data_IF_762252598621
#
_entry.id   IF_762252598621
#
_cell.length_a   1.000
_cell.length_b   1.000
_cell.length_c   1.000
_cell.angle_alpha   90.00
_cell.angle_beta   90.00
_cell.angle_gamma   90.00
#
_symmetry.space_group_name_H-M   'P 1'
#
loop_
_entity.id
_entity.type
_entity.pdbx_description
1 polymer ?
#
# COMPACT_ATOMS: atom_id res chain seq x y z
N UNK A 1 30.40 -17.81 -15.17
CA UNK A 1 30.78 -16.72 -15.01
C UNK A 1 29.24 -15.73 -14.94
N UNK A 2 28.85 -15.02 -13.89
CA UNK A 2 27.72 -14.17 -13.94
C UNK A 2 27.88 -12.58 -14.91
N UNK A 3 27.46 -12.87 -16.17
CA UNK A 3 27.08 -12.19 -16.97
C UNK A 3 27.06 -10.56 -16.35
N UNK A 4 26.24 -10.29 -15.25
CA UNK A 4 26.41 -8.78 -14.83
C UNK A 4 27.77 -8.59 -14.19
N UNK A 5 28.38 -9.67 -13.37
CA UNK A 5 29.16 -9.85 -12.81
C UNK A 5 30.41 -8.92 -13.55
N UNK A 6 30.38 -9.57 -15.13
CA UNK A 6 31.69 -9.24 -15.86
C UNK A 6 31.28 -7.45 -16.58
N UNK A 7 29.99 -7.31 -16.27
CA UNK A 7 29.81 -5.52 -16.52
C UNK A 7 29.61 -5.06 -15.38
N UNK A 8 30.43 -5.36 -14.51
CA UNK A 8 30.51 -4.37 -13.00
C UNK A 8 29.49 -3.96 -12.21
N UNK A 9 28.42 -5.19 -12.35
CA UNK A 9 27.34 -5.04 -11.41
C UNK A 9 27.18 -6.38 -10.46
N UNK A 10 25.98 -5.85 -9.71
CA UNK A 10 26.31 -7.25 -8.41
C UNK A 10 24.99 -6.89 -7.90
N UNK A 11 24.54 -8.00 -8.00
CA UNK A 11 22.90 -8.59 -7.82
C UNK A 11 22.61 -7.99 -5.84
N UNK A 12 21.19 -7.11 -6.49
CA UNK A 12 20.59 -6.92 -5.04
C UNK A 12 19.40 -7.95 -4.28
N UNK A 13 18.60 -7.92 -5.06
CA UNK A 13 17.56 -8.85 -4.87
C UNK A 13 16.66 -9.51 -5.95
N UNK A 14 15.80 -10.24 -5.69
CA UNK A 14 14.34 -10.36 -6.76
C UNK A 14 13.44 -9.30 -5.93
N UNK A 15 12.38 -8.70 -7.28
CA UNK A 15 11.22 -8.19 -6.66
C UNK A 15 10.13 -9.15 -5.88
N UNK A 16 10.13 -10.20 -6.05
CA UNK A 16 9.69 -11.25 -5.39
C UNK A 16 10.67 -11.43 -4.26
N UNK A 17 10.30 -11.12 -3.13
CA UNK A 17 11.69 -11.03 -2.08
C UNK A 17 11.29 -12.24 -1.38
N UNK A 18 10.04 -13.43 -1.50
CA UNK A 18 10.30 -14.82 -1.02
C UNK A 18 10.95 -15.72 -1.53
N UNK A 19 11.66 -15.36 -2.87
CA UNK A 19 12.78 -15.77 -3.41
C UNK A 19 13.95 -15.69 -2.97
N UNK A 20 14.25 -14.30 -2.21
CA UNK A 20 15.57 -14.11 -1.73
C UNK A 20 15.56 -14.38 -0.38
N UNK A 21 14.50 -14.46 0.66
CA UNK A 21 14.13 -14.96 1.65
C UNK A 21 13.55 -16.62 1.96
N UNK A 22 14.76 -17.18 2.69
CA UNK A 22 14.11 -18.31 2.41
C UNK A 22 13.14 -18.84 3.78
N UNK A 23 13.23 -17.93 4.88
CA UNK A 23 12.49 -18.03 6.05
C UNK A 23 11.29 -18.14 5.95
N UNK A 24 10.55 -17.54 4.49
CA UNK A 24 9.00 -17.56 4.39
C UNK A 24 8.73 -19.02 4.06
N UNK A 25 9.67 -19.66 3.66
CA UNK A 25 9.50 -21.73 3.46
C UNK A 25 9.75 -22.03 4.66
N UNK A 26 8.61 -23.57 4.52
CA UNK A 26 8.27 -24.20 5.76
C UNK A 26 10.03 -25.24 6.00
N UNK A 27 9.86 -25.49 7.40
CA UNK A 27 10.87 -26.08 7.83
C UNK A 27 11.83 -27.01 7.27
N UNK A 28 10.65 -27.70 6.54
CA UNK A 28 11.93 -28.62 5.54
C UNK A 28 12.30 -27.69 4.98
N UNK A 29 12.05 -27.32 3.77
CA UNK A 29 12.60 -26.63 2.73
C UNK A 29 13.81 -25.80 3.23
N UNK A 30 13.57 -25.18 3.95
CA UNK A 30 14.42 -24.28 4.75
C UNK A 30 15.46 -24.51 5.14
N UNK A 31 15.80 -25.82 5.72
CA UNK A 31 16.69 -27.00 6.55
C UNK A 31 17.50 -27.63 5.05
N UNK A 32 16.97 -27.76 3.92
CA UNK A 32 17.40 -28.31 3.12
C UNK A 32 18.23 -26.85 1.85
N UNK A 33 17.59 -25.85 2.11
CA UNK A 33 18.34 -24.97 1.64
C UNK A 33 19.56 -24.50 2.23
N UNK A 34 19.78 -25.06 3.74
CA UNK A 34 20.89 -23.95 4.43
C UNK A 34 21.68 -25.12 4.28
N UNK A 35 21.09 -26.63 4.05
CA UNK A 35 22.26 -27.31 3.85
C UNK A 35 23.08 -27.53 2.59
N UNK A 36 22.02 -26.94 1.55
CA UNK A 36 23.01 -26.82 0.42
C UNK A 36 23.79 -25.94 0.05
N UNK A 37 23.50 -24.32 0.98
CA UNK A 37 24.49 -23.62 0.79
C UNK A 37 23.88 -22.73 1.65
N UNK A 38 25.28 -23.17 2.70
CA UNK A 38 25.02 -22.35 4.14
C UNK A 38 25.29 -21.12 4.02
N UNK A 39 26.02 -20.58 3.05
CA UNK A 39 26.85 -19.17 3.03
C UNK A 39 26.86 -18.28 1.78
N UNK A 40 26.20 -18.92 0.66
CA UNK A 40 25.90 -18.28 -0.22
C UNK A 40 24.12 -17.94 -0.68
N UNK A 41 23.88 -16.54 -0.40
CA UNK A 41 22.34 -16.59 -1.00
C UNK A 41 21.92 -16.45 -2.26
N UNK A 42 22.80 -16.76 -3.23
CA UNK A 42 23.28 -16.58 -4.62
C UNK A 42 22.69 -17.94 -4.88
N UNK A 43 23.31 -18.85 -4.51
CA UNK A 43 23.17 -20.43 -4.98
C UNK A 43 22.19 -20.67 -4.20
N UNK A 44 21.87 -20.69 -2.55
CA UNK A 44 20.19 -20.79 -2.47
C UNK A 44 19.07 -19.98 -3.41
N UNK A 45 18.96 -19.20 -3.99
CA UNK A 45 18.30 -18.12 -4.66
C UNK A 45 18.43 -19.36 -5.98
N UNK A 46 19.37 -19.70 -6.57
CA UNK A 46 19.31 -20.65 -7.88
C UNK A 46 18.98 -22.34 -7.32
N UNK A 47 18.99 -22.57 -5.85
CA UNK A 47 18.11 -23.91 -5.96
C UNK A 47 16.78 -23.95 -5.27
N UNK A 48 16.52 -22.66 -4.88
CA UNK A 48 14.73 -22.50 -4.70
C UNK A 48 14.50 -22.65 -6.70
N UNK A 49 14.65 -21.72 -7.40
CA UNK A 49 14.66 -21.95 -9.05
C UNK A 49 14.53 -23.58 -9.37
N UNK A 50 15.30 -24.16 -8.70
CA UNK A 50 15.34 -25.54 -9.21
C UNK A 50 14.41 -26.29 -8.33
N UNK A 51 14.03 -26.27 -7.04
CA UNK A 51 13.24 -26.80 -6.21
C UNK A 51 11.86 -26.63 -6.97
N UNK A 52 11.43 -25.13 -7.18
CA UNK A 52 10.21 -24.41 -6.78
C UNK A 52 9.83 -24.53 -8.64
N UNK A 53 10.76 -25.05 -9.44
CA UNK A 53 10.58 -24.80 -10.94
C UNK A 53 10.64 -23.03 -11.38
N UNK A 54 10.91 -22.82 -11.20
CA UNK A 54 10.74 -20.99 -11.28
C UNK A 54 10.70 -20.27 -12.40
N UNK A 55 9.74 -20.22 -13.11
CA UNK A 55 9.80 -20.22 -14.56
C UNK A 55 9.81 -18.28 -14.94
N UNK A 56 9.78 -17.32 -14.09
CA UNK A 56 10.36 -16.15 -14.05
C UNK A 56 11.16 -15.09 -13.09
N UNK A 57 12.05 -14.62 -13.46
CA UNK A 57 13.06 -13.75 -12.52
C UNK A 57 12.60 -11.96 -12.64
N UNK A 58 12.78 -11.03 -11.65
CA UNK A 58 12.50 -9.91 -11.66
C UNK A 58 13.61 -9.27 -10.76
N UNK A 59 15.02 -9.64 -11.14
CA UNK A 59 15.70 -9.31 -10.63
C UNK A 59 16.61 -7.71 -10.26
N UNK A 60 17.25 -7.50 -9.12
CA UNK A 60 17.40 -6.19 -8.99
C UNK A 60 18.81 -6.11 -8.65
N UNK A 61 19.54 -5.42 -9.70
CA UNK A 61 21.29 -5.10 -9.67
C UNK A 61 21.62 -3.50 -9.44
N UNK A 62 23.25 -3.45 -9.00
CA UNK A 62 23.50 -2.25 -8.37
C UNK A 62 24.98 -2.48 -9.24
N UNK A 63 25.23 -0.78 -8.61
CA UNK A 63 27.11 -1.35 -9.06
C UNK A 63 28.10 -2.00 -8.36
N UNK A 64 28.71 -2.63 -8.58
CA UNK A 64 29.58 -3.49 -7.97
C UNK A 64 30.61 -2.53 -6.49
N UNK A 65 30.51 -1.52 -6.80
CA UNK A 65 30.82 -0.52 -5.61
C UNK A 65 30.31 -0.17 -4.99
N UNK A 66 28.71 -0.22 -5.03
CA UNK A 66 27.71 -0.41 -3.81
C UNK A 66 27.36 -1.06 -2.71
N UNK A 67 27.74 -0.49 -1.57
CA UNK A 67 27.63 -2.04 -0.37
C UNK A 67 26.32 -2.02 0.55
N UNK A 68 24.92 -2.62 -0.54
CA UNK A 68 23.87 -2.49 0.06
C UNK A 68 23.77 -3.41 1.55
N UNK A 69 23.64 -3.07 2.79
CA UNK A 69 22.97 -3.53 3.92
C UNK A 69 21.87 -4.80 3.72
N UNK A 70 22.80 -5.92 3.67
CA UNK A 70 22.06 -7.08 3.67
C UNK A 70 20.48 -7.05 4.40
N UNK A 71 19.01 -7.06 4.22
CA UNK A 71 18.65 -7.97 5.30
C UNK A 71 18.61 -9.02 5.50
N UNK A 72 18.49 -9.17 7.08
CA UNK A 72 18.87 -10.69 7.57
C UNK A 72 17.84 -10.96 8.80
N UNK A 73 17.48 -12.43 9.13
CA UNK A 73 17.10 -12.11 10.20
C UNK A 73 16.97 -11.14 11.90
N UNK A 74 17.83 -11.36 11.75
CA UNK A 74 18.86 -10.35 13.43
C UNK A 74 18.36 -8.81 12.87
N UNK A 75 18.23 -8.22 11.27
CA UNK A 75 17.80 -6.94 11.14
C UNK A 75 16.20 -6.42 11.76
N UNK A 76 15.38 -7.13 12.32
CA UNK A 76 14.26 -7.07 13.13
C UNK A 76 15.13 -5.99 14.54
N UNK A 77 15.74 -6.41 14.90
CA UNK A 77 16.81 -5.63 16.35
C UNK A 77 17.36 -5.10 15.65
N UNK A 78 17.93 -4.54 15.43
CA UNK A 78 19.01 -3.32 14.48
C UNK A 78 18.23 -2.17 14.27
N UNK A 79 18.74 -1.18 14.84
CA UNK A 79 18.26 0.32 15.24
C UNK A 79 18.56 1.04 13.99
N UNK A 80 19.66 0.68 13.44
CA UNK A 80 19.81 1.58 11.88
C UNK A 80 18.87 1.00 11.28
N UNK A 81 18.53 -0.21 10.88
CA UNK A 81 17.45 -0.96 9.79
C UNK A 81 15.68 -0.44 10.52
N UNK A 82 15.58 -0.01 11.85
CA UNK A 82 14.45 0.48 12.22
C UNK A 82 14.15 1.70 12.18
N UNK A 83 15.35 2.50 11.82
CA UNK A 83 15.17 3.77 11.54
C UNK A 83 14.76 3.92 10.05
N UNK A 84 15.81 3.49 9.33
CA UNK A 84 15.27 3.47 7.76
C UNK A 84 14.03 2.62 7.81
N UNK A 85 13.38 1.99 8.39
CA UNK A 85 11.45 2.14 7.82
C UNK A 85 11.20 3.36 8.44
N UNK A 86 11.55 4.27 8.68
CA UNK A 86 10.78 5.75 9.30
C UNK A 86 10.36 6.46 7.67
N UNK A 87 11.90 5.90 6.52
CA UNK A 87 11.43 6.50 5.43
C UNK A 87 10.49 6.12 4.64
N UNK A 88 9.20 5.40 5.02
CA UNK A 88 8.47 4.75 3.95
C UNK A 88 6.92 4.57 4.66
N UNK A 89 6.00 4.87 3.81
CA UNK A 89 4.42 4.45 3.99
C UNK A 89 4.07 3.27 3.87
N UNK A 90 3.59 2.91 4.49
CA UNK A 90 3.12 1.35 4.53
C UNK A 90 1.88 1.47 4.13
N UNK A 91 1.75 0.37 3.72
CA UNK A 91 0.16 0.18 3.14
C UNK A 91 -0.07 -1.34 3.57
N UNK A 92 -0.80 -1.96 4.44
CA UNK A 92 -1.15 -2.97 4.60
C UNK A 92 -2.08 -3.85 3.59
N UNK A 93 -1.92 -4.66 2.99
CA UNK A 93 -2.60 -5.30 2.15
C UNK A 93 -3.22 -6.78 2.32
N UNK A 94 -3.02 -6.85 3.71
CA UNK A 94 -3.83 -8.27 4.54
C UNK A 94 -5.47 -7.62 4.68
N UNK A 95 -6.30 -8.75 4.29
CA UNK A 95 -7.68 -8.69 4.77
C UNK A 95 -7.85 -8.57 5.84
N UNK A 96 -8.94 -7.67 6.75
CA UNK A 96 -9.05 -7.51 8.04
C UNK A 96 -9.30 -8.38 9.00
N UNK A 97 -10.09 -9.01 8.12
CA UNK A 97 -10.18 -10.84 8.53
C UNK A 97 -9.24 -11.79 8.56
N UNK A 98 -8.31 -11.50 8.43
CA UNK A 98 -6.99 -12.35 8.37
C UNK A 98 -5.90 -12.07 9.50
N UNK A 99 -5.95 -10.43 10.05
CA UNK A 99 -5.36 -9.41 10.87
C UNK A 99 -5.04 -10.11 12.16
N UNK A 100 -6.45 -10.87 12.86
CA UNK A 100 -6.27 -11.32 14.24
C UNK A 100 -6.05 -12.56 13.83
N UNK A 101 -5.39 -13.77 13.13
CA UNK A 101 -4.96 -14.78 13.44
C UNK A 101 -3.31 -14.54 13.06
N UNK A 102 -2.96 -13.79 12.44
CA UNK A 102 -1.72 -13.43 12.31
C UNK A 102 -1.33 -12.69 13.60
N UNK A 103 -1.96 -12.29 14.11
CA UNK A 103 -1.82 -11.15 15.73
C UNK A 103 -1.50 -12.33 16.71
N UNK A 104 -2.44 -13.47 17.11
CA UNK A 104 -2.46 -14.38 17.68
C UNK A 104 -1.19 -15.25 17.37
N UNK A 105 -0.98 -15.62 16.21
CA UNK A 105 0.22 -16.42 15.83
C UNK A 105 1.31 -15.67 16.58
N UNK A 106 1.31 -14.73 16.17
CA UNK A 106 2.70 -14.13 16.69
C UNK A 106 2.40 -13.98 18.49
N UNK A 107 1.43 -13.52 18.68
CA UNK A 107 1.04 -13.37 20.31
C UNK A 107 1.45 -14.83 20.84
N UNK A 108 1.09 -15.89 20.05
CA UNK A 108 1.80 -17.35 21.23
C UNK A 108 3.36 -17.13 21.06
N UNK A 109 3.95 -16.51 20.38
CA UNK A 109 5.66 -16.58 20.55
C UNK A 109 6.00 -15.66 21.93
N UNK A 110 5.26 -15.19 22.70
CA UNK A 110 5.52 -14.72 24.08
C UNK A 110 3.90 -14.72 24.29
N UNK A 111 3.66 -13.86 25.74
CA UNK A 111 2.71 -13.46 26.82
C UNK A 111 2.16 -12.46 26.78
N UNK A 112 1.12 -11.76 25.69
CA UNK A 112 0.32 -10.69 26.26
C UNK A 112 -1.13 -10.85 25.85
N UNK A 113 -1.75 -9.34 25.84
CA UNK A 113 -3.07 -8.82 25.67
C UNK A 113 -2.64 -8.00 24.79
N UNK A 114 -1.49 -7.45 24.37
CA UNK A 114 -1.11 -6.44 23.37
C UNK A 114 -1.38 -6.90 21.77
N UNK A 115 -1.46 -7.38 21.76
CA UNK A 115 -2.10 -8.51 20.02
C UNK A 115 -3.40 -7.64 19.52
N UNK A 116 -4.42 -7.42 20.55
CA UNK A 116 -5.60 -7.20 20.13
C UNK A 116 -5.67 -5.97 19.58
N UNK A 117 -4.80 -4.75 21.02
CA UNK A 117 -4.67 -3.38 19.82
C UNK A 117 -4.25 -2.84 19.22
N UNK A 118 -3.45 -3.56 18.55
CA UNK A 118 -2.94 -3.91 17.17
C UNK A 118 -3.85 -4.05 16.29
N UNK A 119 -4.40 -5.58 16.56
CA UNK A 119 -5.62 -5.77 15.59
C UNK A 119 -6.92 -4.30 15.18
N UNK A 120 -6.94 -3.93 16.69
CA UNK A 120 -8.38 -2.96 16.65
C UNK A 120 -7.85 -1.48 16.20
N UNK A 121 -6.81 -1.56 16.36
CA UNK A 121 -5.89 -0.40 15.32
C UNK A 121 -5.76 -0.48 13.89
N UNK A 122 -5.47 -1.55 13.40
CA UNK A 122 -5.85 -0.98 12.01
C UNK A 122 -7.16 -1.71 11.66
N UNK A 123 -8.04 -2.30 12.06
CA UNK A 123 -9.28 -2.32 11.70
C UNK A 123 -10.10 -1.19 11.50
N UNK A 124 -9.60 -0.26 12.79
CA UNK A 124 -10.01 1.39 12.59
C UNK A 124 -9.30 2.77 12.14
N UNK A 125 -7.99 2.30 11.85
CA UNK A 125 -7.48 3.05 11.47
C UNK A 125 -6.90 2.65 9.59
N UNK A 126 -7.27 2.19 9.37
CA UNK A 126 -7.27 1.60 7.82
C UNK A 126 -5.96 0.91 7.49
N UNK A 127 -5.31 0.96 5.87
CA UNK A 127 -4.49 0.60 5.61
C UNK A 127 -3.19 1.07 5.26
N UNK A 128 -3.11 2.50 5.65
CA UNK A 128 -1.90 3.01 5.33
C UNK A 128 -1.56 3.86 6.93
N UNK A 129 -0.15 3.67 7.51
CA UNK A 129 0.51 4.26 7.97
C UNK A 129 1.87 4.49 8.04
N UNK A 130 2.38 4.99 8.80
CA UNK A 130 4.08 5.46 8.60
C UNK A 130 4.65 5.28 10.22
N UNK A 131 5.34 4.93 10.21
CA UNK A 131 6.68 4.76 11.63
C UNK A 131 7.41 6.30 12.25
N UNK A 132 8.02 6.85 13.52
CA UNK A 132 8.48 8.04 13.90
C UNK A 132 8.49 7.68 15.05
N UNK A 133 9.92 7.60 15.57
CA UNK A 133 10.41 7.21 16.95
C UNK A 133 9.60 5.93 17.49
N UNK A 134 9.44 5.03 16.92
CA UNK A 134 8.31 4.01 17.50
C UNK A 134 6.95 4.36 17.55
N UNK A 135 6.12 5.20 17.04
CA UNK A 135 4.95 5.63 17.10
C UNK A 135 4.93 5.40 15.64
N UNK A 136 3.31 4.82 15.55
CA UNK A 136 2.56 3.90 14.39
C UNK A 136 1.62 5.91 14.54
N UNK A 137 1.86 6.23 12.99
CA UNK A 137 0.39 7.32 12.29
C UNK A 137 0.03 7.08 11.44
N UNK A 138 -1.12 7.27 11.50
CA UNK A 138 -2.11 6.79 10.49
C UNK A 138 -2.73 8.00 10.58
N UNK A 139 -3.70 8.31 9.59
CA UNK A 139 -4.77 9.94 8.98
C UNK A 139 -5.26 10.24 10.31
N UNK A 140 -5.53 9.69 11.57
CA UNK A 140 -6.20 10.06 12.42
C UNK A 140 -5.47 10.76 13.46
N UNK A 141 -4.08 9.83 13.52
CA UNK A 141 -3.42 10.89 14.60
C UNK A 141 -2.08 9.50 14.96
N UNK A 142 -1.65 10.00 16.00
CA UNK A 142 -0.28 9.26 16.07
C UNK A 142 -0.24 8.08 17.77
N UNK A 143 -0.30 6.94 16.99
CA UNK A 143 -0.60 5.62 18.42
C UNK A 143 0.36 5.11 18.60
N UNK A 144 1.17 5.71 20.43
CA UNK A 144 2.06 4.89 20.59
C UNK A 144 1.99 3.19 21.15
N UNK A 145 3.01 2.27 20.32
CA UNK A 145 3.04 1.39 20.70
C UNK A 145 3.57 0.99 21.78
N UNK A 146 3.39 0.44 22.95
CA UNK A 146 3.98 -0.54 24.11
C UNK A 146 5.60 -0.88 23.96
N UNK A 147 6.62 -0.35 24.18
CA UNK A 147 7.78 -0.81 24.61
C UNK A 147 7.95 -2.20 24.18
N UNK A 148 7.12 -3.35 24.55
CA UNK A 148 7.31 -4.71 24.61
C UNK A 148 6.84 -5.57 23.73
N UNK A 149 6.16 -4.67 22.34
CA UNK A 149 5.27 -4.85 21.90
C UNK A 149 6.37 -4.60 20.40
N UNK A 150 7.15 -3.87 20.61
CA UNK A 150 7.55 -3.53 19.44
C UNK A 150 8.44 -4.18 18.77
N UNK A 151 9.19 -5.58 19.26
CA UNK A 151 9.77 -6.67 18.27
C UNK A 151 8.90 -7.67 17.70
N UNK A 152 7.95 -7.81 18.30
CA UNK A 152 7.17 -8.17 17.33
C UNK A 152 6.26 -8.02 16.42
N UNK A 153 6.12 -6.46 16.34
CA UNK A 153 5.86 -5.42 15.27
C UNK A 153 6.58 -5.01 14.41
N UNK A 154 7.60 -5.21 14.75
CA UNK A 154 9.14 -4.92 13.50
C UNK A 154 9.13 -6.58 13.15
N UNK A 155 9.00 -7.29 14.23
CA UNK A 155 8.55 -8.55 13.18
C UNK A 155 7.60 -8.96 11.72
N UNK A 156 6.30 -8.68 12.60
CA UNK A 156 5.38 -8.30 11.61
C UNK A 156 5.44 -7.64 10.55
N UNK A 157 6.06 -6.81 10.56
CA UNK A 157 6.69 -5.33 9.71
C UNK A 157 7.24 -6.56 8.84
N UNK A 158 8.56 -6.98 8.53
CA UNK A 158 9.79 -7.58 7.65
C UNK A 158 8.87 -8.75 7.21
N UNK A 159 8.27 -10.08 8.44
CA UNK A 159 8.11 -10.52 7.61
C UNK A 159 6.91 -10.39 6.48
N UNK A 160 5.76 -9.63 6.60
CA UNK A 160 4.48 -9.35 5.88
C UNK A 160 5.32 -8.69 4.86
N UNK A 161 6.08 -7.53 4.89
CA UNK A 161 7.04 -6.89 3.58
C UNK A 161 7.72 -8.02 2.97
N UNK A 162 7.97 -8.94 2.90
CA UNK A 162 8.69 -9.96 2.12
C UNK A 162 7.48 -10.74 1.51
N UNK A 163 6.50 -10.96 2.18
CA UNK A 163 5.59 -11.68 2.09
C UNK A 163 4.87 -11.44 1.08
N UNK A 164 4.49 -9.56 1.08
CA UNK A 164 3.82 -9.21 0.12
C UNK A 164 2.45 -9.13 0.66
N UNK A 165 2.83 -8.93 2.11
CA UNK A 165 1.17 -8.38 2.33
C UNK A 165 1.32 -7.01 3.01
N UNK A 166 2.57 -6.56 2.98
CA UNK A 166 3.04 -5.35 3.32
C UNK A 166 3.39 -4.54 2.14
N UNK A 167 2.85 -3.60 1.46
CA UNK A 167 3.45 -2.74 0.57
C UNK A 167 4.20 -1.74 1.26
N UNK A 168 5.89 -1.03 0.45
CA UNK A 168 6.38 -0.08 0.45
C UNK A 168 6.18 1.14 -0.38
N UNK A 169 5.93 2.57 0.03
CA UNK A 169 6.20 3.45 -0.93
C UNK A 169 6.82 4.98 0.09
N UNK A 170 7.56 5.36 -0.64
CA UNK A 170 8.67 6.51 -0.13
C UNK A 170 7.20 7.74 0.67
N UNK A 171 8.10 7.87 1.77
CA UNK A 171 7.06 8.65 3.03
C UNK A 171 7.18 10.33 2.13
N UNK A 172 6.25 10.58 1.81
CA UNK A 172 6.39 12.15 1.67
C UNK A 172 6.13 13.02 2.90
N UNK A 173 6.94 13.74 3.07
CA UNK A 173 7.19 14.69 4.44
C UNK A 173 6.06 15.35 4.83
N UNK A 174 5.89 16.28 4.21
CA UNK A 174 4.76 17.08 4.17
C UNK A 174 3.09 16.88 3.97
N UNK A 175 2.36 15.67 3.28
CA UNK A 175 1.65 15.55 3.21
C UNK A 175 1.21 13.65 3.13
N UNK A 176 1.65 13.03 3.93
CA UNK A 176 1.99 11.39 4.02
C UNK A 176 0.43 11.05 3.47
N UNK A 177 -0.44 11.30 3.64
CA UNK A 177 -1.53 11.10 3.06
C UNK A 177 -1.94 11.59 1.95
N UNK A 178 -1.73 12.45 1.37
CA UNK A 178 -2.06 13.16 0.26
C UNK A 178 -3.23 12.30 -0.94
N UNK A 179 -2.78 10.78 -1.20
CA UNK A 179 -2.68 10.06 -2.25
C UNK A 179 -4.27 9.33 -1.60
N UNK A 180 -4.54 9.17 -0.69
CA UNK A 180 -4.86 7.84 -0.19
C UNK A 180 -5.94 8.53 1.01
N UNK A 181 -6.03 9.40 1.73
CA UNK A 181 -7.20 10.53 1.84
C UNK A 181 -7.56 11.54 1.54
N UNK A 182 -9.13 11.66 1.55
CA UNK A 182 -9.84 12.71 0.82
C UNK A 182 -9.58 13.92 1.67
N UNK A 183 -9.40 15.33 1.65
CA UNK A 183 -9.65 16.24 2.66
C UNK A 183 -10.44 17.23 1.71
N UNK A 184 -11.58 17.52 2.73
CA UNK A 184 -12.34 18.80 2.07
C UNK A 184 -12.15 20.10 1.42
N UNK A 185 -12.23 20.50 0.49
CA UNK A 185 -11.74 21.83 0.44
C UNK A 185 -10.33 21.85 -0.01
N UNK A 186 -9.55 20.78 -0.05
CA UNK A 186 -8.24 20.72 -0.17
C UNK A 186 -8.08 19.80 -1.08
N UNK A 187 -8.03 18.56 -1.11
CA UNK A 187 -8.02 17.23 -2.36
C UNK A 187 -8.23 17.61 -3.52
N UNK A 188 -7.93 17.16 -4.56
CA UNK A 188 -8.42 17.48 -6.09
C UNK A 188 -7.55 16.33 -6.54
N UNK A 189 -7.97 15.92 -8.18
CA UNK A 189 -7.48 15.17 -8.63
C UNK A 189 -6.90 15.71 -9.95
N UNK A 190 -6.02 16.22 -10.48
CA UNK A 190 -5.19 16.67 -11.47
C UNK A 190 -5.62 16.69 -12.56
N UNK A 191 -6.02 17.86 -13.43
CA UNK A 191 -6.08 17.15 -14.75
C UNK A 191 -5.67 16.70 -15.87
N UNK A 192 -4.32 16.61 -15.65
CA UNK A 192 -3.30 15.48 -16.45
C UNK A 192 -3.42 13.86 -16.58
N UNK A 193 -4.39 13.76 -14.98
CA UNK A 193 -4.90 12.28 -14.70
C UNK A 193 -5.75 12.14 -15.56
N UNK A 194 -6.75 12.69 -15.85
CA UNK A 194 -8.33 12.22 -16.36
C UNK A 194 -7.78 11.82 -18.31
N UNK A 195 -6.94 12.62 -19.03
CA UNK A 195 -7.15 12.09 -20.45
C UNK A 195 -6.35 10.22 -20.20
N UNK A 196 -5.56 10.13 -19.08
CA UNK A 196 -4.77 8.67 -19.38
C UNK A 196 -5.97 7.52 -18.73
N UNK A 197 -6.75 7.90 -18.10
CA UNK A 197 -8.03 7.07 -18.24
C UNK A 197 -9.87 7.03 -18.84
N UNK A 198 -9.47 8.29 -19.65
CA UNK A 198 -10.44 8.32 -20.37
C UNK A 198 -11.18 7.28 -21.35
N UNK A 199 -10.88 6.75 -21.88
CA UNK A 199 -10.81 5.74 -23.14
C UNK A 199 -11.33 4.63 -21.94
N UNK A 200 -11.05 4.36 -21.02
CA UNK A 200 -11.23 3.02 -20.62
C UNK A 200 -12.82 2.50 -20.39
N UNK A 201 -13.78 3.58 -20.06
CA UNK A 201 -15.05 2.98 -20.09
C UNK A 201 -16.20 2.67 -21.17
N UNK A 202 -14.79 3.19 -22.41
CA UNK A 202 -15.45 3.07 -23.44
C UNK A 202 -15.54 1.70 -24.36
N UNK A 203 -16.43 1.08 -24.85
CA UNK A 203 -17.44 -0.51 -25.17
C UNK A 203 -15.89 -1.05 -25.42
N UNK A 204 -15.73 -2.19 -24.27
CA UNK A 204 -14.62 -3.04 -25.38
C UNK A 204 -13.26 -2.85 -24.72
N UNK A 205 -12.92 -1.33 -24.34
CA UNK A 205 -11.70 -1.36 -24.22
C UNK A 205 -10.65 -1.80 -22.98
N UNK A 206 -12.40 -2.42 -21.90
CA UNK A 206 -11.63 -2.73 -20.78
C UNK A 206 -11.38 -4.34 -21.07
N UNK A 207 -11.76 -4.88 -22.15
CA UNK A 207 -11.28 -6.55 -22.69
C UNK A 207 -9.86 -6.43 -22.93
N UNK A 208 -9.06 -5.48 -23.23
CA UNK A 208 -7.91 -5.30 -23.77
C UNK A 208 -6.99 -4.54 -22.98
N UNK A 209 -7.11 -3.64 -22.20
CA UNK A 209 -6.42 -2.70 -21.26
C UNK A 209 -7.22 -2.10 -19.82
N UNK A 210 -5.98 -2.29 -19.13
CA UNK A 210 -6.42 -1.84 -17.48
C UNK A 210 -5.82 -0.57 -17.47
N UNK A 211 -6.15 0.68 -16.65
CA UNK A 211 -5.34 1.76 -16.47
C UNK A 211 -5.01 1.32 -14.82
N UNK A 212 -3.48 1.92 -14.74
CA UNK A 212 -2.39 1.39 -13.40
C UNK A 212 -3.54 2.79 -12.38
N UNK A 213 -3.21 2.53 -11.52
CA UNK A 213 -3.28 2.99 -10.01
C UNK A 213 -1.89 3.81 -9.72
N UNK A 214 -2.18 4.52 -8.74
CA UNK A 214 0.07 5.40 -8.65
C UNK A 214 0.94 4.21 -8.25
N UNK A 215 0.37 3.20 -7.60
CA UNK A 215 1.69 2.14 -7.62
C UNK A 215 1.60 1.09 -9.17
N UNK A 216 1.38 1.38 -10.11
CA UNK A 216 0.89 0.41 -11.53
C UNK A 216 0.73 -1.08 -10.91
N UNK A 217 -0.43 -1.04 -9.78
CA UNK A 217 -1.03 -1.70 -10.09
C UNK A 217 -2.64 -2.04 -11.05
N UNK A 218 -3.13 -2.80 -11.68
CA UNK A 218 -3.95 -2.90 -12.70
C UNK A 218 -5.77 -2.34 -11.63
N UNK A 219 -6.33 -1.72 -12.56
CA UNK A 219 -7.79 -1.14 -11.90
C UNK A 219 -8.82 -2.03 -13.06
N UNK A 220 -9.34 -3.46 -12.67
CA UNK A 220 -9.84 -3.88 -13.97
C UNK A 220 -11.52 -3.64 -14.34
N UNK A 221 -11.63 -2.68 -12.98
CA UNK A 221 -13.78 -2.34 -13.21
C UNK A 221 -13.51 -0.64 -12.89
N UNK A 222 -12.52 -0.26 -13.50
CA UNK A 222 -12.49 1.22 -13.98
C UNK A 222 -13.69 1.44 -15.25
N UNK A 223 -14.38 2.76 -14.69
CA UNK A 223 -15.91 2.61 -15.36
C UNK A 223 -16.31 4.20 -15.58
N UNK A 224 -17.25 4.62 -15.96
CA UNK A 224 -17.62 6.41 -16.33
C UNK A 224 -18.22 6.82 -15.02
N UNK A 225 -18.53 5.75 -14.61
CA UNK A 225 -18.88 7.04 -13.28
C UNK A 225 -17.72 7.23 -12.33
N UNK A 226 -17.09 6.30 -12.32
CA UNK A 226 -15.18 6.40 -12.07
C UNK A 226 -14.79 7.95 -12.83
N UNK A 227 -14.94 7.59 -13.92
CA UNK A 227 -14.39 9.12 -15.30
C UNK A 227 -14.66 10.27 -14.84
N UNK A 228 -16.35 10.14 -14.83
CA UNK A 228 -16.85 11.49 -13.87
C UNK A 228 -16.90 12.00 -12.83
N UNK A 229 -16.55 11.02 -12.06
CA UNK A 229 -16.35 11.50 -10.64
C UNK A 229 -15.13 12.23 -10.13
N UNK A 230 -14.15 11.85 -11.28
CA UNK A 230 -13.09 12.05 -10.86
C UNK A 230 -12.64 13.48 -11.50
N UNK A 231 -13.65 13.97 -12.77
CA UNK A 231 -13.61 15.06 -13.41
C UNK A 231 -14.55 16.19 -12.35
N UNK A 232 -15.30 15.57 -11.45
CA UNK A 232 -15.91 16.16 -10.23
C UNK A 232 -14.60 16.76 -9.08
N UNK A 233 -13.69 15.95 -8.81
CA UNK A 233 -12.95 16.51 -7.98
C UNK A 233 -11.89 17.13 -8.95
N UNK A 234 -11.66 17.22 -9.91
CA UNK A 234 -10.60 18.05 -10.79
C UNK A 234 -9.61 19.41 -9.97
N UNK A 235 -10.90 20.31 -9.08
CA UNK A 235 -10.63 21.16 -8.31
C UNK A 235 -10.87 20.58 -6.77
N UNK A 236 -10.20 21.60 -5.44
CA UNK A 236 -10.83 21.54 -4.37
C UNK A 236 -12.25 22.24 -4.53
N UNK A 237 -13.02 21.10 -3.38
CA UNK A 237 -14.74 21.31 -3.37
C UNK A 237 -15.10 20.37 -1.98
N UNK A 238 -16.47 20.62 -2.29
CA UNK A 238 -17.03 20.26 -0.74
C UNK A 238 -17.66 19.23 -0.96
N UNK A 239 -17.71 18.12 0.19
CA UNK A 239 -18.88 16.95 -0.08
C UNK A 239 -20.31 17.48 -0.19
N UNK A 240 -21.08 18.37 -0.01
CA UNK A 240 -22.02 18.99 -0.24
C UNK A 240 -22.26 19.22 -1.98
N UNK A 241 -20.79 20.37 -2.03
CA UNK A 241 -21.10 20.61 -4.05
C UNK A 241 -21.17 19.49 -4.75
N UNK A 242 -20.12 18.32 -4.08
CA UNK A 242 -20.17 17.11 -5.12
C UNK A 242 -21.22 16.42 -4.98
N UNK A 243 -21.92 16.05 -4.17
CA UNK A 243 -23.13 15.57 -3.81
C UNK A 243 -24.52 15.78 -4.69
N UNK A 244 -24.67 17.95 -4.70
CA UNK A 244 -25.27 17.84 -5.56
C UNK A 244 -25.40 17.78 -6.89
N UNK A 245 -23.79 17.72 -7.51
CA UNK A 245 -23.69 17.45 -8.68
C UNK A 245 -24.21 16.14 -9.09
N UNK A 246 -23.77 14.77 -8.29
CA UNK A 246 -24.29 13.90 -8.27
C UNK A 246 -25.68 13.92 -8.54
N UNK A 247 -26.19 14.52 -7.19
CA UNK A 247 -27.81 14.39 -7.80
C UNK A 247 -28.46 15.20 -9.04
N UNK A 248 -27.73 16.17 -9.46
CA UNK A 248 -28.08 16.77 -10.80
C UNK A 248 -27.61 16.10 -12.22
N UNK A 249 -26.94 14.59 -11.84
CA UNK A 249 -26.58 14.00 -12.86
C UNK A 249 -27.34 12.82 -12.99
N UNK A 250 -28.51 12.57 -11.94
CA UNK A 250 -29.10 12.03 -11.67
C UNK A 250 -30.51 12.27 -12.10
N UNK A 251 -30.92 13.60 -12.03
CA UNK A 251 -31.96 13.75 -11.99
C UNK A 251 -32.56 15.03 -13.10
N UNK A 252 -31.66 15.29 -13.70
CA UNK A 252 -31.32 16.49 -14.64
C UNK A 252 -31.92 17.70 -13.87
N UNK A 253 -32.14 17.90 -12.64
CA UNK A 253 -32.42 18.82 -11.86
C UNK A 253 -31.69 19.37 -11.25
N UNK A 254 -31.17 21.11 -11.13
CA UNK A 254 -30.18 21.91 -10.21
C UNK A 254 -31.15 21.26 -8.49
N UNK A 255 -30.16 21.44 -7.29
CA UNK A 255 -30.46 21.43 -6.28
C UNK A 255 -29.46 22.25 -5.22
N UNK A 256 -30.31 22.73 -4.35
CA UNK A 256 -29.66 23.07 -3.12
C UNK A 256 -28.84 22.60 -1.87
N UNK A 257 -27.84 22.59 -1.09
CA UNK A 257 -27.54 21.39 -0.15
C UNK A 257 -28.34 21.32 0.57
N UNK A 258 -29.20 22.56 1.24
CA UNK A 258 -29.92 22.21 2.08
C UNK A 258 -31.66 21.37 1.73
N UNK A 259 -31.66 22.02 0.34
CA UNK A 259 -33.02 20.93 0.32
C UNK A 259 -32.50 19.31 -0.20
N UNK A 260 -31.30 19.42 -0.48
CA UNK A 260 -30.57 17.80 -0.46
C UNK A 260 -30.59 17.31 0.76
N UNK A 261 -30.64 17.63 1.62
CA UNK A 261 -30.45 17.04 2.92
C UNK A 261 -31.83 17.17 3.13
N UNK A 262 -32.89 17.29 2.44
CA UNK A 262 -34.36 16.95 2.92
C UNK A 262 -35.17 16.39 1.93
N UNK A 263 -34.56 16.06 0.77
CA UNK A 263 -34.41 14.87 -0.30
C UNK A 263 -34.72 13.30 0.61
N UNK A 264 -35.99 12.78 -0.43
CA UNK A 264 -35.76 11.42 -0.58
C UNK A 264 -34.61 10.91 -1.17
N UNK A 265 -34.09 11.13 -1.85
CA UNK A 265 -32.88 10.69 -2.39
C UNK A 265 -31.15 10.75 -1.85
N UNK A 266 -31.41 11.96 -0.50
CA UNK A 266 -30.18 11.85 0.27
C UNK A 266 -29.62 10.88 0.76
N UNK A 267 -30.05 9.82 1.37
CA UNK A 267 -29.13 8.60 1.52
C UNK A 267 -28.41 7.96 0.65
N UNK A 268 -29.07 7.67 -0.88
CA UNK A 268 -28.72 7.01 -1.46
C UNK A 268 -27.40 7.66 -2.25
N UNK A 269 -27.20 9.09 -2.59
CA UNK A 269 -26.39 9.84 -3.41
C UNK A 269 -25.14 9.60 -1.93
N UNK A 270 -25.63 9.82 -0.46
CA UNK A 270 -24.33 10.02 0.70
C UNK A 270 -24.11 8.81 0.01
N UNK A 271 -24.40 7.63 0.43
CA UNK A 271 -23.55 5.95 -0.18
C UNK A 271 -23.17 6.02 -0.97
N UNK A 272 -23.23 6.91 -2.68
CA UNK A 272 -22.91 6.72 -3.87
C UNK A 272 -21.24 7.44 -3.58
N UNK A 273 -21.45 8.70 -3.31
CA UNK A 273 -20.26 9.64 -2.75
C UNK A 273 -19.19 8.97 -1.81
N UNK A 274 -19.81 8.43 -0.65
CA UNK A 274 -18.85 7.38 0.31
C UNK A 274 -17.73 6.73 -0.41
N UNK A 275 -18.85 5.51 -1.82
CA UNK A 275 -18.04 4.88 -2.48
C UNK A 275 -17.21 5.11 -3.42
N UNK A 276 -17.60 6.48 -3.88
CA UNK A 276 -16.85 6.46 -4.98
C UNK A 276 -15.14 7.71 -4.58
N UNK A 277 -15.81 8.03 -3.44
CA UNK A 277 -14.39 8.76 -2.02
C UNK A 277 -13.63 7.44 -2.34
N UNK A 278 -13.46 6.19 -1.93
CA UNK A 278 -12.98 5.01 -1.43
C UNK A 278 -12.27 4.42 -2.82
N UNK A 279 -13.25 4.75 -3.71
CA UNK A 279 -12.38 4.39 -5.41
C UNK A 279 -10.98 5.46 -5.48
N UNK A 280 -11.61 6.77 -5.47
CA UNK A 280 -10.68 7.63 -5.68
C UNK A 280 -9.33 7.59 -4.83
N UNK A 281 -9.75 7.17 -3.39
CA UNK A 281 -8.32 6.69 -2.88
C UNK A 281 -7.70 5.71 -2.80
N UNK A 282 -8.15 4.59 -3.68
CA UNK A 282 -8.11 3.32 -3.52
C UNK A 282 -7.07 3.75 -5.03
N UNK A 283 -7.49 4.35 -5.86
CA UNK A 283 -6.50 4.78 -7.03
C UNK A 283 -5.44 5.31 -7.02
N UNK A 284 -5.68 6.19 -5.71
CA UNK A 284 -4.52 7.20 -5.19
C UNK A 284 -3.82 8.73 -5.94
N UNK A 285 -4.66 8.87 -7.07
CA UNK A 285 -4.79 9.86 -7.71
C UNK A 285 -4.63 11.69 -7.15
N UNK A 286 -5.45 11.10 -5.74
CA UNK A 286 -5.49 12.48 -5.00
C UNK A 286 -3.67 13.72 -4.96
N UNK A 287 -4.28 14.49 -4.92
CA UNK A 287 -3.30 15.73 -4.58
C UNK A 287 -4.11 16.69 -3.76
N UNK A 288 -3.01 17.13 -2.84
CA UNK A 288 -3.70 18.48 -2.18
C UNK A 288 -3.03 19.50 -2.56
N UNK A 289 -4.13 20.80 -2.50
CA UNK A 289 -4.23 22.15 -3.32
C UNK A 289 -3.24 23.16 -1.70
N UNK A 290 -2.37 23.43 -1.46
CA UNK A 290 -1.68 24.28 -0.37
C UNK A 290 -2.42 25.89 -0.96
N UNK A 291 -2.34 26.34 -2.21
CA UNK A 291 -2.79 27.48 -2.32
C UNK A 291 -3.47 28.71 -2.20
N UNK A 292 -4.74 28.27 -1.67
CA UNK A 292 -5.94 28.56 -1.23
C UNK A 292 -6.32 28.87 0.48
N UNK A 293 -5.47 28.98 1.16
CA UNK A 293 -5.20 28.54 2.76
C UNK A 293 -3.98 29.51 3.49
N UNK A 294 -3.37 30.34 2.46
CA UNK A 294 -2.68 31.71 2.97
C UNK A 294 -3.60 33.03 3.05
#
# INVERSE_FOLDING_TARGET
>A
MDHMAEHGFTYLCDCDLNLSFPTVYDETLRTQLQVLAPHDPLAREQYIDFMLNTAFRKSLFTHKGATPKPITETSVTDADFQHSLEQFLFTLRIPSEHLEPIFEDLAKRMDSSATKALVDLFQQEGPHFYLKHNTLVTYTGEHTLPDICLPLFYQFLVEHIIQGGISLSVLETEHPFKHHVFEEKKSYIPERYIPFVEIMPQEGVNAYIYPGNRYNDPISDFNEEDLEFMKLLSKPTTKHDVMCKIYEAMTEESISPLALQQSNKYTMILAFYEEMIRRMEYFGFLEVDETQFN
#
